data_IF_641561486462
#
_entry.id   IF_641561486462
#
_cell.length_a   1.000
_cell.length_b   1.000
_cell.length_c   1.000
_cell.angle_alpha   90.00
_cell.angle_beta   90.00
_cell.angle_gamma   90.00
#
_symmetry.space_group_name_H-M   'P 1'
#
loop_
_entity.id
_entity.type
_entity.pdbx_description
1 polymer ?
#
# COMPACT_ATOMS: atom_id res chain seq x y z
N UNK A 1 0.65 22.05 -6.47
CA UNK A 1 -0.51 21.82 -5.10
C UNK A 1 -0.13 21.49 -3.50
N UNK A 2 1.48 20.86 -4.02
CA UNK A 2 2.17 20.25 -2.51
C UNK A 2 2.87 21.55 -1.97
N UNK A 3 3.21 22.94 -2.86
CA UNK A 3 4.09 23.68 -2.49
C UNK A 3 3.43 25.00 -1.58
N UNK A 4 2.03 24.84 -1.57
CA UNK A 4 1.56 25.97 -0.58
C UNK A 4 0.78 25.86 0.46
N UNK A 5 1.21 24.99 1.14
CA UNK A 5 1.14 24.73 2.86
C UNK A 5 2.32 24.90 2.87
N UNK A 6 3.19 24.89 2.76
CA UNK A 6 4.81 25.27 3.89
C UNK A 6 5.07 26.47 4.40
N UNK A 7 3.89 27.42 3.63
CA UNK A 7 4.13 28.99 4.11
C UNK A 7 3.36 29.45 4.93
N UNK A 8 2.35 28.76 5.30
CA UNK A 8 1.17 28.92 6.43
C UNK A 8 1.62 28.66 7.71
N UNK A 9 2.93 28.28 8.45
CA UNK A 9 3.06 27.51 9.77
C UNK A 9 3.97 28.63 10.19
N UNK A 10 4.40 29.66 9.96
CA UNK A 10 5.36 30.90 10.26
C UNK A 10 5.03 31.88 10.85
N UNK A 11 4.03 32.06 11.32
CA UNK A 11 3.05 33.39 11.41
C UNK A 11 1.50 33.08 12.24
N UNK A 12 1.82 33.08 13.76
CA UNK A 12 1.27 33.24 14.64
C UNK A 12 1.25 33.12 15.60
N UNK A 13 1.14 33.98 16.80
CA UNK A 13 1.98 34.04 18.25
C UNK A 13 0.76 33.99 19.23
N UNK A 14 1.28 33.49 20.59
CA UNK A 14 0.70 33.08 21.49
C UNK A 14 -0.06 34.22 22.00
N UNK A 15 -1.18 34.03 23.06
CA UNK A 15 -0.95 35.16 24.19
C UNK A 15 -1.03 34.19 25.81
N UNK A 16 -0.50 34.66 26.49
CA UNK A 16 -0.49 33.86 27.79
C UNK A 16 -2.29 33.86 28.31
N UNK A 17 -2.09 33.14 29.03
CA UNK A 17 -2.76 33.00 30.53
C UNK A 17 -2.27 32.60 31.37
N UNK A 18 -2.50 32.84 32.71
CA UNK A 18 -1.85 33.13 34.28
C UNK A 18 -3.01 32.52 35.23
N UNK A 19 -2.40 31.20 35.89
CA UNK A 19 -3.19 31.08 37.08
C UNK A 19 -1.87 30.48 37.87
N UNK A 20 -1.87 31.72 39.41
CA UNK A 20 -1.52 31.22 40.43
C UNK A 20 -1.13 30.10 41.18
N UNK A 21 0.12 29.79 41.40
CA UNK A 21 0.28 28.99 42.58
C UNK A 21 -0.21 29.16 43.96
N UNK A 22 -0.17 27.73 44.52
CA UNK A 22 -0.42 27.71 45.82
C UNK A 22 0.28 27.08 46.64
N UNK A 23 1.30 26.96 47.37
CA UNK A 23 2.47 26.31 48.11
C UNK A 23 1.91 25.64 49.15
N UNK A 24 2.40 23.98 49.49
CA UNK A 24 2.10 23.17 50.27
C UNK A 24 2.64 23.11 51.61
N UNK A 25 2.81 23.88 52.96
CA UNK A 25 3.19 23.60 53.58
C UNK A 25 3.04 22.82 55.33
N UNK A 26 4.28 21.76 55.65
CA UNK A 26 3.85 20.51 56.38
C UNK A 26 4.66 20.99 57.61
N UNK A 27 3.91 21.83 58.96
CA UNK A 27 4.30 20.74 60.21
C UNK A 27 2.89 21.65 61.27
N UNK A 28 2.05 20.60 61.65
CA UNK A 28 1.84 20.43 62.75
C UNK A 28 1.08 19.43 63.46
N UNK A 29 2.37 18.89 64.27
CA UNK A 29 1.83 17.75 65.47
C UNK A 29 0.86 17.71 65.90
N UNK A 30 0.06 17.63 66.01
CA UNK A 30 -0.21 16.48 67.64
C UNK A 30 -1.62 16.01 68.38
N UNK A 31 -1.58 14.93 68.94
CA UNK A 31 -2.76 13.55 68.94
C UNK A 31 -3.86 13.79 70.13
N UNK A 32 -4.82 13.07 70.56
CA UNK A 32 -5.29 12.39 71.46
C UNK A 32 -6.85 11.79 71.31
N UNK A 33 -7.48 10.32 71.07
CA UNK A 33 -8.34 9.53 72.08
C UNK A 33 -9.78 9.47 70.98
N UNK A 34 -9.56 8.15 70.15
CA UNK A 34 -10.13 6.99 70.46
C UNK A 34 -11.46 6.89 71.01
N UNK A 35 -12.27 5.99 71.42
CA UNK A 35 -13.45 5.91 70.22
C UNK A 35 -14.50 5.43 71.42
N UNK A 36 -15.78 4.83 70.42
CA UNK A 36 -17.13 4.10 70.98
C UNK A 36 -18.54 4.63 70.79
N UNK A 37 -19.80 3.88 69.69
CA UNK A 37 -20.91 3.69 70.22
C UNK A 37 -21.28 3.26 68.99
N UNK A 38 -21.87 2.41 68.85
CA UNK A 38 -22.77 0.96 68.97
C UNK A 38 -24.55 1.77 68.23
N UNK A 39 -25.33 1.27 67.85
CA UNK A 39 -26.01 0.08 66.99
C UNK A 39 -26.83 0.41 66.06
N UNK A 40 -27.29 -1.04 65.66
CA UNK A 40 -27.93 -1.07 64.10
C UNK A 40 -29.72 -1.70 64.37
N UNK A 41 -30.14 -1.58 63.17
CA UNK A 41 -31.57 -2.39 63.42
C UNK A 41 -32.19 -2.58 61.96
N UNK A 42 -32.28 -3.97 61.77
CA UNK A 42 -33.40 -4.53 60.60
C UNK A 42 -34.20 -5.16 61.31
N UNK A 43 -35.34 -5.33 60.46
CA UNK A 43 -36.12 -6.18 59.76
C UNK A 43 -37.79 -5.81 60.28
N UNK A 44 -38.35 -5.48 58.96
CA UNK A 44 -39.38 -6.40 58.74
C UNK A 44 -41.01 -6.42 59.27
N UNK A 45 -41.91 -6.08 58.29
CA UNK A 45 -43.30 -6.82 58.35
C UNK A 45 -44.20 -6.04 57.05
N UNK A 46 -44.46 -7.03 55.71
CA UNK A 46 -45.05 -7.38 55.08
C UNK A 46 -46.28 -7.14 54.58
N UNK A 47 -46.78 -7.55 52.83
CA UNK A 47 -47.82 -7.32 52.61
C UNK A 47 -48.73 -5.70 51.65
N UNK A 48 -48.80 -6.45 50.43
CA UNK A 48 -49.68 -6.40 49.49
C UNK A 48 -49.44 -6.17 47.91
N UNK A 49 -49.49 -6.43 47.04
CA UNK A 49 -49.75 -6.64 45.54
C UNK A 49 -51.08 -6.10 45.39
N UNK A 50 -51.21 -4.97 44.42
CA UNK A 50 -52.22 -5.61 43.29
C UNK A 50 -51.12 -5.31 42.15
N UNK A 51 -51.57 -6.17 40.90
CA UNK A 51 -51.72 -5.98 39.56
C UNK A 51 -50.99 -4.91 38.73
N UNK A 52 -50.48 -5.13 37.59
CA UNK A 52 -50.89 -4.23 36.38
C UNK A 52 -50.27 -4.98 35.67
N UNK A 53 -50.32 -5.90 34.32
CA UNK A 53 -49.79 -6.11 33.12
C UNK A 53 -49.27 -4.84 32.15
N UNK A 54 -48.19 -4.79 32.32
CA UNK A 54 -47.70 -4.21 31.08
C UNK A 54 -46.91 -4.70 30.26
N UNK A 55 -47.11 -4.55 29.02
CA UNK A 55 -46.64 -5.16 28.35
C UNK A 55 -45.14 -4.61 27.78
N UNK A 56 -43.66 -5.47 28.67
CA UNK A 56 -42.43 -5.00 28.46
C UNK A 56 -42.15 -5.07 26.65
N UNK A 57 -42.17 -4.28 25.55
CA UNK A 57 -42.17 -4.02 24.27
C UNK A 57 -40.92 -4.84 24.19
N UNK A 58 -40.65 -6.01 22.89
CA UNK A 58 -39.57 -6.52 22.39
C UNK A 58 -38.79 -5.92 22.15
N UNK A 59 -37.71 -5.03 22.70
CA UNK A 59 -36.62 -4.70 23.09
C UNK A 59 -35.62 -5.52 21.76
N UNK A 60 -35.44 -5.97 19.78
CA UNK A 60 -35.08 -5.99 19.33
C UNK A 60 -33.78 -4.69 19.32
N UNK A 61 -32.67 -5.35 19.72
CA UNK A 61 -31.44 -4.81 19.71
C UNK A 61 -31.31 -4.04 18.06
N UNK A 62 -31.84 -2.89 18.23
CA UNK A 62 -31.36 -1.75 17.22
C UNK A 62 -29.82 -2.07 17.24
N UNK A 63 -29.09 -2.65 16.26
CA UNK A 63 -27.48 -2.58 16.34
C UNK A 63 -27.32 -0.96 15.76
N UNK A 64 -26.06 -0.41 16.91
CA UNK A 64 -26.07 0.75 16.63
C UNK A 64 -25.76 1.15 15.20
N UNK A 65 -25.93 2.41 14.51
CA UNK A 65 -25.41 2.44 13.29
C UNK A 65 -23.66 2.46 13.36
N UNK A 66 -22.79 1.33 13.00
CA UNK A 66 -21.48 1.43 12.98
C UNK A 66 -21.06 2.85 12.29
N UNK A 67 -20.66 4.03 12.82
CA UNK A 67 -19.62 5.23 12.64
C UNK A 67 -18.99 4.97 11.56
N UNK A 68 -19.12 4.96 9.81
CA UNK A 68 -17.91 4.52 9.22
C UNK A 68 -16.90 5.80 9.67
N UNK A 69 -15.70 5.24 9.71
CA UNK A 69 -14.72 6.20 9.74
C UNK A 69 -14.38 6.69 8.46
N UNK A 70 -13.47 8.26 8.08
CA UNK A 70 -13.65 8.63 7.72
C UNK A 70 -12.24 7.94 5.91
N UNK A 71 -11.36 7.65 7.39
CA UNK A 71 -10.26 7.15 6.58
C UNK A 71 -10.43 5.70 5.57
N UNK A 72 -11.46 4.97 6.05
CA UNK A 72 -11.49 3.65 5.87
C UNK A 72 -12.36 3.93 4.21
N UNK A 73 -13.04 5.11 4.38
CA UNK A 73 -13.76 5.73 3.09
C UNK A 73 -12.51 6.50 2.26
N UNK A 74 -11.89 7.10 2.52
CA UNK A 74 -10.40 7.60 1.56
C UNK A 74 -9.42 6.42 1.42
N UNK A 75 -9.44 5.02 1.96
CA UNK A 75 -8.67 3.65 1.52
C UNK A 75 -9.16 3.15 -0.05
N UNK A 76 -10.80 3.09 0.76
CA UNK A 76 -11.59 2.56 -0.54
C UNK A 76 -11.63 3.54 -1.96
N UNK A 77 -12.10 4.47 -1.71
CA UNK A 77 -11.86 5.52 -2.79
C UNK A 77 -10.51 5.67 -3.68
N UNK A 78 -9.50 5.19 -2.88
CA UNK A 78 -8.21 5.39 -3.09
C UNK A 78 -8.32 3.97 -3.96
N UNK A 79 -8.35 2.58 -3.43
CA UNK A 79 -8.91 1.62 -3.74
C UNK A 79 -9.38 1.75 -5.51
N UNK A 80 -10.90 2.03 -5.53
CA UNK A 80 -11.42 2.38 -6.60
C UNK A 80 -10.28 2.67 -7.71
N UNK A 81 -9.69 4.02 -7.58
CA UNK A 81 -8.62 5.01 -8.53
C UNK A 81 -7.88 4.09 -9.10
N UNK A 82 -6.95 3.20 -8.05
CA UNK A 82 -5.99 2.21 -8.10
C UNK A 82 -6.41 1.03 -9.57
N UNK A 83 -7.18 0.48 -9.08
CA UNK A 83 -8.33 -0.44 -9.54
C UNK A 83 -8.64 -0.18 -11.00
N UNK A 84 -9.42 1.11 -11.48
CA UNK A 84 -9.65 1.24 -12.54
C UNK A 84 -8.34 1.92 -13.63
N UNK A 85 -7.34 2.44 -12.87
CA UNK A 85 -6.68 2.71 -13.39
C UNK A 85 -5.68 1.70 -14.03
N UNK A 86 -5.14 0.67 -13.24
CA UNK A 86 -4.49 -0.95 -13.67
C UNK A 86 -5.70 -1.92 -14.27
N UNK A 87 -6.64 -1.72 -14.53
CA UNK A 87 -8.11 -2.25 -15.29
C UNK A 87 -7.54 -1.40 -16.85
N UNK A 88 -7.50 -0.64 -16.76
CA UNK A 88 -7.34 0.26 -17.94
C UNK A 88 -5.87 0.04 -18.76
N UNK A 89 -4.55 -0.57 -17.74
CA UNK A 89 -3.47 -0.32 -18.08
C UNK A 89 -3.69 -2.38 -18.72
N UNK A 90 -4.10 -2.93 -18.01
CA UNK A 90 -4.41 -4.31 -18.40
C UNK A 90 -4.99 -4.61 -19.83
N UNK A 91 -6.15 -3.84 -20.33
CA UNK A 91 -7.04 -3.50 -20.89
C UNK A 91 -6.05 -3.18 -22.37
N UNK A 92 -5.51 -1.84 -22.55
CA UNK A 92 -4.25 -1.48 -23.56
C UNK A 92 -3.56 -2.35 -23.55
N UNK A 93 -3.01 -2.59 -22.95
CA UNK A 93 -1.65 -4.67 -23.48
C UNK A 93 -2.63 -5.59 -23.68
N UNK A 94 -3.88 -5.82 -23.31
CA UNK A 94 -4.43 -7.08 -24.03
C UNK A 94 -5.00 -6.24 -25.76
N UNK A 95 -5.51 -5.20 -25.82
CA UNK A 95 -5.70 -4.91 -27.28
C UNK A 95 -4.44 -4.35 -28.27
N UNK A 96 -3.31 -4.24 -27.94
CA UNK A 96 -1.95 -3.76 -28.74
C UNK A 96 -1.00 -5.10 -28.46
N UNK A 97 -1.39 -5.88 -29.51
CA UNK A 97 -1.21 -7.16 -29.96
C UNK A 97 0.48 -6.68 -30.55
N UNK A 98 0.95 -5.89 -31.10
CA UNK A 98 2.65 -5.71 -30.82
C UNK A 98 3.26 -5.66 -29.81
N UNK A 99 2.91 -5.55 -29.12
CA UNK A 99 3.62 -5.59 -27.62
C UNK A 99 4.51 -6.56 -27.09
N UNK A 100 4.62 -7.49 -27.80
CA UNK A 100 5.24 -9.19 -27.60
C UNK A 100 6.55 -9.20 -26.56
N UNK A 101 6.87 -7.85 -26.13
CA UNK A 101 8.48 -8.30 -25.78
C UNK A 101 7.94 -8.45 -23.55
N UNK A 102 9.03 -9.28 -23.51
CA UNK A 102 9.41 -9.61 -22.12
C UNK A 102 9.04 -8.80 -21.68
N UNK A 103 9.08 -7.34 -21.46
CA UNK A 103 9.15 -6.40 -20.55
C UNK A 103 7.66 -5.98 -20.28
N UNK A 104 6.42 -6.27 -21.34
CA UNK A 104 5.09 -5.98 -21.45
C UNK A 104 4.81 -7.27 -20.69
N UNK A 105 4.71 -8.59 -20.62
CA UNK A 105 4.30 -9.28 -19.34
C UNK A 105 4.87 -9.17 -17.95
N UNK A 106 5.94 -8.42 -17.39
CA UNK A 106 6.07 -7.86 -16.11
C UNK A 106 5.02 -6.86 -16.03
N UNK A 107 4.60 -5.71 -17.02
CA UNK A 107 4.42 -4.56 -16.70
C UNK A 107 2.28 -5.07 -16.31
N UNK A 108 2.03 -6.07 -17.41
CA UNK A 108 0.58 -6.74 -16.92
C UNK A 108 0.82 -7.44 -16.03
N UNK A 109 1.65 -8.29 -15.32
CA UNK A 109 1.80 -8.70 -14.07
C UNK A 109 1.58 -8.15 -12.71
N UNK A 110 2.71 -6.81 -12.73
CA UNK A 110 2.50 -6.04 -12.29
C UNK A 110 1.06 -4.75 -12.27
N UNK A 111 0.34 -4.90 -13.26
CA UNK A 111 -0.95 -4.13 -13.25
C UNK A 111 -2.04 -4.95 -12.48
N UNK A 112 -1.65 -6.37 -12.69
CA UNK A 112 -2.47 -7.42 -12.09
C UNK A 112 -2.45 -7.52 -10.59
N UNK A 113 -1.35 -7.29 -10.19
CA UNK A 113 -1.23 -7.34 -8.62
C UNK A 113 -1.78 -6.18 -8.31
N UNK A 114 -1.23 -4.54 -8.82
CA UNK A 114 -2.22 -3.44 -8.16
C UNK A 114 -3.68 -3.73 -8.69
N UNK A 115 -4.25 -4.04 -9.84
CA UNK A 115 -5.86 -3.70 -9.27
C UNK A 115 -6.34 -5.26 -8.41
N UNK A 116 -5.59 -6.07 -8.19
CA UNK A 116 -5.79 -7.04 -7.11
C UNK A 116 -5.88 -6.16 -5.78
N UNK A 117 -5.08 -5.47 -5.40
CA UNK A 117 -4.56 -5.06 -4.12
C UNK A 117 -5.51 -3.82 -4.16
N UNK A 118 -6.32 -2.60 -5.00
CA UNK A 118 -7.27 -1.97 -5.05
C UNK A 118 -8.86 -2.79 -4.86
N UNK A 119 -8.87 -4.11 -5.28
CA UNK A 119 -10.07 -4.42 -4.92
C UNK A 119 -9.94 -5.08 -3.91
N UNK A 120 -8.56 -5.45 -3.02
CA UNK A 120 -8.78 -6.10 -1.81
C UNK A 120 -8.95 -4.76 -0.40
N UNK A 121 -8.71 -3.62 -1.00
CA UNK A 121 -9.11 -2.23 -0.37
C UNK A 121 -10.52 -2.03 -0.50
N UNK A 122 -11.49 -2.27 -1.61
CA UNK A 122 -12.59 -2.37 -1.57
C UNK A 122 -13.11 -3.05 -0.66
N UNK A 123 -12.89 -5.11 -0.77
CA UNK A 123 -13.44 -5.83 -0.62
C UNK A 123 -13.14 -5.69 1.21
N UNK A 124 -11.94 -5.37 1.61
CA UNK A 124 -12.16 -4.51 3.05
C UNK A 124 -12.82 -4.00 3.14
N UNK A 125 -13.34 -2.88 2.92
CA UNK A 125 -14.54 -1.88 3.22
C UNK A 125 -15.44 -2.95 3.63
N UNK A 126 -15.86 -3.35 2.45
CA UNK A 126 -17.29 -3.99 2.49
C UNK A 126 -17.71 -5.06 3.40
N UNK A 127 -16.15 -6.26 4.02
CA UNK A 127 -16.09 -6.95 4.85
C UNK A 127 -16.05 -6.51 6.40
N UNK A 128 -15.90 -5.11 6.40
CA UNK A 128 -15.54 -4.38 7.92
C UNK A 128 -17.18 -4.02 8.32
N UNK A 129 -17.77 -3.34 7.24
CA UNK A 129 -19.01 -2.45 7.91
C UNK A 129 -20.63 -3.47 7.18
N UNK A 130 -20.44 -4.18 5.57
CA UNK A 130 -21.55 -4.40 5.47
C UNK A 130 -21.81 -6.07 5.33
N UNK A 131 -20.73 -6.74 5.65
CA UNK A 131 -20.21 -8.31 5.96
C UNK A 131 -19.48 -8.71 7.19
N UNK A 132 -20.10 -8.92 8.42
CA UNK A 132 -19.42 -9.81 9.27
C UNK A 132 -18.87 -11.70 8.93
N UNK A 133 -17.82 -11.55 9.19
CA UNK A 133 -17.32 -13.10 9.31
C UNK A 133 -16.02 -13.22 9.39
N UNK A 134 -15.28 -14.18 9.57
CA UNK A 134 -13.43 -14.20 10.19
C UNK A 134 -12.96 -14.64 9.17
N UNK A 135 -14.11 -15.62 8.23
CA UNK A 135 -13.05 -16.01 7.17
C UNK A 135 -12.95 -15.14 6.20
N UNK A 136 -14.11 -14.22 5.87
CA UNK A 136 -14.16 -13.31 5.00
C UNK A 136 -12.71 -12.27 5.06
N UNK A 137 -12.32 -11.89 6.42
CA UNK A 137 -11.65 -10.94 6.91
C UNK A 137 -10.12 -11.47 6.55
N UNK A 138 -10.00 -12.79 7.13
CA UNK A 138 -9.07 -13.62 7.10
C UNK A 138 -8.57 -13.67 5.31
N UNK A 139 -9.46 -13.97 4.36
CA UNK A 139 -9.23 -13.85 2.91
C UNK A 139 -8.96 -12.74 2.49
N UNK A 140 -9.78 -11.55 2.77
CA UNK A 140 -9.42 -10.33 2.30
C UNK A 140 -8.20 -9.33 2.71
N UNK A 141 -7.78 -9.72 3.83
CA UNK A 141 -6.33 -9.97 4.37
C UNK A 141 -5.26 -10.30 3.49
N UNK A 142 -5.46 -11.68 3.45
CA UNK A 142 -5.06 -12.97 2.72
C UNK A 142 -4.30 -11.74 0.99
N UNK A 143 -5.46 -11.81 0.20
CA UNK A 143 -5.66 -11.22 -0.73
C UNK A 143 -4.78 -9.47 -1.03
N UNK A 144 -4.95 -8.79 0.09
CA UNK A 144 -4.09 -7.72 0.50
C UNK A 144 -2.47 -8.25 0.39
N UNK A 145 -1.96 -9.25 1.56
CA UNK A 145 -0.92 -9.75 1.35
C UNK A 145 -0.15 -10.17 -0.05
N UNK A 146 -0.63 -11.14 -0.62
CA UNK A 146 -0.96 -11.35 -2.03
C UNK A 146 -0.69 -10.43 -2.96
N UNK A 147 -1.54 -9.26 -3.05
CA UNK A 147 -1.11 -8.21 -4.09
C UNK A 147 -0.01 -7.45 -4.05
N UNK A 148 0.17 -7.07 -2.84
CA UNK A 148 1.23 -6.17 -2.19
C UNK A 148 2.66 -6.95 -2.39
N UNK A 149 2.67 -8.38 -2.10
CA UNK A 149 4.02 -8.89 -2.32
C UNK A 149 4.36 -9.21 -3.60
N UNK A 150 3.25 -9.39 -4.80
CA UNK A 150 3.14 -9.74 -6.02
C UNK A 150 3.91 -8.52 -6.80
N UNK A 151 3.09 -7.31 -6.38
CA UNK A 151 3.78 -5.82 -6.64
C UNK A 151 4.85 -5.67 -6.67
N UNK A 152 5.50 -5.62 -5.62
CA UNK A 152 6.95 -5.47 -5.17
C UNK A 152 8.05 -6.18 -5.62
N UNK A 153 7.56 -7.83 -5.63
CA UNK A 153 8.63 -8.69 -6.51
C UNK A 153 8.04 -8.52 -7.88
N UNK A 154 7.25 -8.12 -8.70
CA UNK A 154 7.29 -7.77 -10.02
C UNK A 154 8.19 -6.31 -10.73
N UNK A 155 7.89 -5.27 -9.64
CA UNK A 155 8.64 -4.26 -9.41
C UNK A 155 10.43 -4.67 -9.72
N UNK A 156 10.79 -5.77 -8.92
CA UNK A 156 12.48 -6.28 -8.59
C UNK A 156 12.54 -6.79 -9.68
N UNK A 157 11.67 -7.50 -10.36
CA UNK A 157 11.73 -8.33 -11.78
C UNK A 157 12.27 -7.32 -12.65
N UNK A 158 11.03 -6.28 -12.50
CA UNK A 158 11.37 -5.37 -14.13
C UNK A 158 12.98 -4.79 -13.92
N UNK A 159 13.39 -4.61 -12.95
CA UNK A 159 14.60 -3.98 -12.22
C UNK A 159 15.53 -5.02 -12.66
N UNK A 160 15.31 -5.60 -12.43
CA UNK A 160 16.51 -7.11 -12.45
C UNK A 160 16.54 -7.12 -14.32
N UNK A 161 15.34 -7.11 -15.02
CA UNK A 161 15.20 -6.92 -16.41
C UNK A 161 15.71 -5.88 -16.98
N UNK A 162 15.85 -4.56 -16.25
CA UNK A 162 16.33 -3.45 -16.98
C UNK A 162 17.48 -4.06 -16.94
N UNK A 163 18.13 -4.29 -15.78
CA UNK A 163 19.11 -4.19 -15.45
C UNK A 163 20.36 -5.12 -16.21
N UNK A 164 19.76 -6.19 -16.53
CA UNK A 164 20.40 -7.03 -17.57
C UNK A 164 20.07 -6.90 -19.10
N UNK A 165 19.07 -5.99 -19.67
CA UNK A 165 19.08 -5.18 -20.81
C UNK A 165 20.08 -4.52 -20.92
N UNK A 166 20.44 -3.65 -19.70
CA UNK A 166 21.66 -2.61 -20.57
C UNK A 166 22.81 -3.25 -20.26
N UNK A 167 23.08 -4.62 -19.56
CA UNK A 167 24.33 -4.82 -19.20
C UNK A 167 25.07 -5.93 -20.51
N UNK A 168 23.93 -6.60 -21.18
CA UNK A 168 24.34 -7.61 -22.31
C UNK A 168 24.09 -6.68 -23.02
N UNK A 169 22.97 -5.25 -23.31
CA UNK A 169 23.19 -5.00 -24.55
C UNK A 169 24.95 -4.40 -24.90
N UNK A 170 25.61 -4.03 -24.13
CA UNK A 170 26.70 -4.10 -24.18
C UNK A 170 27.79 -5.27 -24.52
N UNK A 171 27.76 -6.62 -24.03
CA UNK A 171 28.52 -6.98 -24.02
C UNK A 171 27.83 -8.57 -25.39
N UNK A 172 26.85 -8.36 -25.41
CA UNK A 172 26.08 -10.25 -26.22
C UNK A 172 24.73 -9.72 -26.58
N UNK A 173 24.69 -9.74 -28.20
CA UNK A 173 22.66 -9.38 -28.64
C UNK A 173 22.34 -11.65 -27.83
N UNK A 174 21.66 -10.70 -26.35
CA UNK A 174 20.84 -11.86 -25.85
C UNK A 174 19.71 -12.28 -26.00
N UNK A 175 19.09 -13.34 -26.06
CA UNK A 175 17.77 -13.70 -26.76
C UNK A 175 17.43 -14.08 -25.22
N UNK A 176 17.07 -13.28 -24.46
CA UNK A 176 16.51 -13.58 -23.50
C UNK A 176 14.71 -13.81 -23.90
N UNK A 177 14.42 -15.54 -23.45
CA UNK A 177 13.24 -15.78 -23.95
C UNK A 177 11.76 -15.70 -23.70
N UNK A 178 10.85 -15.26 -23.83
CA UNK A 178 9.38 -15.01 -23.27
C UNK A 178 9.11 -15.88 -22.30
N UNK A 179 9.64 -17.22 -22.66
CA UNK A 179 9.44 -18.96 -21.99
C UNK A 179 9.94 -18.17 -20.54
N UNK A 180 11.18 -17.86 -20.27
CA UNK A 180 11.91 -17.44 -18.91
C UNK A 180 11.18 -16.64 -18.00
N UNK A 181 10.60 -15.54 -18.52
CA UNK A 181 10.08 -14.47 -17.86
C UNK A 181 8.62 -14.99 -17.39
N UNK A 182 7.43 -15.71 -18.36
CA UNK A 182 6.44 -16.36 -17.80
C UNK A 182 7.08 -17.23 -16.52
N UNK A 183 7.96 -18.22 -16.70
CA UNK A 183 8.33 -19.21 -15.41
C UNK A 183 8.94 -17.91 -14.40
N UNK A 184 9.61 -17.21 -14.56
CA UNK A 184 9.65 -16.31 -13.37
C UNK A 184 8.18 -15.49 -12.76
N UNK A 185 7.21 -14.99 -13.29
CA UNK A 185 6.30 -14.84 -13.04
C UNK A 185 5.18 -15.23 -12.01
N UNK A 186 5.01 -16.52 -13.08
CA UNK A 186 4.90 -17.64 -12.27
C UNK A 186 5.37 -18.45 -10.71
N UNK A 187 6.28 -18.24 -10.76
CA UNK A 187 7.49 -18.29 -9.79
C UNK A 187 6.85 -17.18 -8.44
N UNK A 188 6.77 -16.11 -8.77
CA UNK A 188 6.25 -14.84 -8.19
C UNK A 188 4.81 -15.23 -7.63
N UNK A 189 4.49 -15.30 -8.14
CA UNK A 189 2.61 -15.63 -7.79
C UNK A 189 2.54 -16.68 -6.93
N UNK A 190 3.29 -17.99 -7.26
CA UNK A 190 3.04 -19.56 -6.03
C UNK A 190 3.51 -18.30 -4.72
N UNK A 191 5.08 -17.85 -5.27
CA UNK A 191 5.35 -17.65 -3.52
C UNK A 191 5.04 -16.64 -2.98
N UNK A 192 3.94 -15.46 -3.54
CA UNK A 192 2.71 -14.35 -3.37
C UNK A 192 1.80 -15.31 -2.72
N UNK A 193 0.97 -16.16 -3.44
CA UNK A 193 -0.20 -16.85 -2.78
C UNK A 193 0.12 -17.52 -1.49
N UNK A 194 1.08 -18.56 -1.31
CA UNK A 194 1.79 -19.52 -0.62
C UNK A 194 1.68 -18.38 0.72
N UNK A 195 2.94 -16.85 0.74
CA UNK A 195 2.25 -15.78 1.71
C UNK A 195 1.04 -15.39 2.24
N UNK A 196 -0.08 -15.39 1.22
CA UNK A 196 -1.60 -15.06 1.46
C UNK A 196 -2.29 -15.58 1.64
N UNK A 197 -2.10 -16.97 2.20
CA UNK A 197 -3.15 -18.22 2.40
C UNK A 197 -2.37 -18.50 4.00
N UNK A 198 -0.96 -17.97 4.84
CA UNK A 198 -0.71 -17.98 5.90
C UNK A 198 -1.93 -17.56 6.89
N UNK A 199 -2.40 -16.53 6.98
CA UNK A 199 -3.21 -16.30 7.71
C UNK A 199 -4.23 -16.79 8.14
N UNK A 200 -5.00 -17.33 6.93
CA UNK A 200 -5.75 -18.67 7.32
C UNK A 200 -5.49 -19.84 7.40
N UNK A 201 -3.97 -20.33 7.65
CA UNK A 201 -3.65 -21.08 8.21
C UNK A 201 -3.36 -21.07 9.61
N UNK A 202 -3.88 -19.87 10.20
CA UNK A 202 -2.88 -20.06 11.62
C UNK A 202 -2.72 -18.83 11.84
N UNK A 203 -1.98 -17.99 11.13
CA UNK A 203 -0.87 -16.66 10.75
C UNK A 203 -1.96 -15.95 11.26
N UNK A 204 -2.73 -15.38 12.01
CA UNK A 204 -3.47 -14.26 12.31
C UNK A 204 -3.53 -14.32 14.46
N UNK A 205 -4.48 -13.59 14.62
CA UNK A 205 -4.57 -13.40 16.24
C UNK A 205 -6.14 -13.16 16.58
N UNK A 206 -6.86 -13.90 15.81
CA UNK A 206 -8.00 -13.94 16.13
C UNK A 206 -8.91 -14.73 17.70
N UNK A 207 -7.86 -15.92 17.59
CA UNK A 207 -8.12 -16.04 19.22
C UNK A 207 -7.26 -15.60 20.56
N UNK A 208 -6.42 -14.33 19.89
CA UNK A 208 -5.86 -14.08 21.32
C UNK A 208 -5.39 -12.20 20.84
N UNK A 209 -6.02 -11.42 20.89
CA UNK A 209 -6.19 -9.94 20.70
C UNK A 209 -4.99 -9.46 20.87
N UNK A 210 -4.06 -10.17 22.02
CA UNK A 210 -3.22 -9.34 22.76
C UNK A 210 -2.14 -9.41 21.72
N UNK A 211 -1.85 -10.16 20.90
CA UNK A 211 -0.74 -9.95 19.63
C UNK A 211 -1.65 -9.78 18.60
N UNK A 212 -1.91 -9.07 18.11
CA UNK A 212 -2.56 -8.41 17.27
C UNK A 212 -1.94 -6.93 16.70
N UNK A 213 -1.14 -7.01 15.61
CA UNK A 213 -0.37 -6.11 15.13
C UNK A 213 -1.33 -5.04 14.44
N UNK A 214 -0.52 -3.49 14.28
CA UNK A 214 -1.73 -2.66 13.27
C UNK A 214 -2.41 -3.07 12.66
N UNK A 215 -1.89 -4.00 11.94
CA UNK A 215 -2.36 -4.80 10.60
C UNK A 215 -3.56 -5.73 10.68
N UNK A 216 -4.57 -5.71 12.09
CA UNK A 216 -5.69 -6.97 11.41
C UNK A 216 -5.71 -7.43 11.00
N UNK A 217 -6.19 -9.09 11.35
CA UNK A 217 -6.12 -9.66 11.94
C UNK A 217 -4.08 -10.39 12.16
N UNK A 218 -3.26 -9.55 11.17
CA UNK A 218 -2.12 -10.15 11.58
C UNK A 218 -1.38 -10.07 12.75
N UNK A 219 -0.71 -11.44 13.26
CA UNK A 219 -0.01 -11.27 14.58
C UNK A 219 1.45 -10.21 14.43
N UNK A 220 1.86 -9.79 15.65
CA UNK A 220 2.76 -8.61 15.43
C UNK A 220 4.10 -9.10 14.78
N UNK A 221 4.77 -10.44 15.49
CA UNK A 221 5.83 -11.81 15.06
C UNK A 221 5.49 -11.81 13.10
N UNK A 222 4.80 -11.93 12.52
CA UNK A 222 4.35 -12.04 11.36
C UNK A 222 4.36 -10.88 10.41
N UNK A 223 3.40 -9.72 11.09
CA UNK A 223 3.92 -8.24 10.56
C UNK A 223 5.36 -8.02 10.72
N UNK A 224 5.90 -8.29 11.65
CA UNK A 224 7.78 -7.62 11.32
C UNK A 224 8.30 -8.57 10.25
N UNK A 225 7.81 -10.13 10.63
CA UNK A 225 8.61 -10.81 9.36
C UNK A 225 7.92 -10.42 8.08
N UNK A 226 6.88 -10.23 7.74
CA UNK A 226 6.29 -9.35 6.40
C UNK A 226 7.18 -8.12 6.44
N UNK A 227 7.21 -7.71 7.01
CA UNK A 227 7.91 -5.83 7.09
C UNK A 227 9.50 -6.18 6.76
N UNK A 228 10.29 -7.65 7.59
CA UNK A 228 11.94 -7.38 7.67
C UNK A 228 11.76 -7.83 5.81
N UNK A 229 11.15 -8.90 5.34
CA UNK A 229 10.94 -9.46 4.47
C UNK A 229 11.30 -8.09 2.98
N UNK A 230 9.73 -7.32 3.40
CA UNK A 230 9.65 -5.92 2.36
C UNK A 230 11.17 -5.32 2.50
N UNK A 231 11.98 -5.02 3.55
CA UNK A 231 12.49 -3.83 3.62
C UNK A 231 14.51 -4.91 3.13
N UNK A 232 14.40 -6.11 2.52
CA UNK A 232 15.39 -6.83 2.12
C UNK A 232 15.69 -7.05 0.39
N UNK A 233 13.94 -6.87 0.48
CA UNK A 233 13.31 -6.82 -1.22
C UNK A 233 13.91 -5.34 -1.97
N UNK A 234 13.76 -4.90 -0.94
CA UNK A 234 13.73 -2.98 -0.76
C UNK A 234 15.02 -2.69 -1.25
N UNK A 235 15.94 -3.46 -0.36
CA UNK A 235 17.08 -2.97 -0.19
C UNK A 235 17.90 -3.78 -1.38
N UNK A 236 17.55 -4.88 -1.94
CA UNK A 236 17.75 -5.26 -3.06
C UNK A 236 17.64 -4.62 -4.24
N UNK A 237 16.75 -4.09 -4.26
CA UNK A 237 16.03 -3.39 -5.40
C UNK A 237 16.86 -1.79 -5.98
N UNK A 238 17.02 -1.15 -4.36
CA UNK A 238 17.78 -0.16 -4.33
C UNK A 238 19.11 -0.41 -5.09
N UNK A 239 19.96 -1.46 -4.41
CA UNK A 239 21.39 -1.94 -5.43
C UNK A 239 21.35 -2.20 -6.72
N UNK A 240 20.30 -2.80 -6.87
CA UNK A 240 20.20 -3.01 -8.64
C UNK A 240 20.17 -1.55 -8.90
N UNK A 241 19.53 -0.69 -8.63
CA UNK A 241 19.10 0.45 -9.16
C UNK A 241 20.25 1.48 -9.25
N UNK A 242 20.80 1.57 -7.80
CA UNK A 242 22.23 2.45 -7.87
C UNK A 242 23.31 1.77 -8.72
N UNK A 243 23.22 0.47 -8.84
CA UNK A 243 24.47 -0.17 -9.84
C UNK A 243 24.07 0.36 -11.40
N UNK A 244 22.16 0.57 -11.80
CA UNK A 244 22.28 1.16 -13.12
C UNK A 244 22.34 2.14 -13.10
N UNK A 245 22.29 3.34 -12.22
CA UNK A 245 22.77 4.81 -12.57
C UNK A 245 23.94 4.82 -12.51
N UNK A 246 24.94 3.88 -11.91
CA UNK A 246 26.73 3.88 -12.33
C UNK A 246 26.90 3.30 -13.31
N UNK A 247 26.11 2.01 -14.26
CA UNK A 247 26.87 1.65 -15.16
C UNK A 247 26.14 3.35 -16.28
N UNK A 248 24.96 3.40 -16.12
CA UNK A 248 24.65 4.72 -17.20
C UNK A 248 25.40 5.86 -16.81
N UNK A 249 26.20 6.14 -15.60
CA UNK A 249 26.66 7.34 -15.61
C UNK A 249 28.13 7.57 -16.08
N UNK A 250 29.14 6.01 -16.03
CA UNK A 250 29.98 5.46 -16.71
C UNK A 250 30.01 5.87 -18.09
N UNK A 251 29.30 5.14 -18.68
CA UNK A 251 28.67 5.59 -20.37
C UNK A 251 28.59 6.77 -20.74
N UNK A 252 27.75 7.27 -19.90
CA UNK A 252 27.50 9.40 -19.76
C UNK A 252 29.11 9.44 -20.17
N UNK A 253 29.74 9.65 -19.47
CA UNK A 253 31.13 10.06 -19.05
C UNK A 253 31.92 9.62 -19.88
N UNK A 254 31.72 8.16 -20.87
CA UNK A 254 32.86 8.01 -21.55
C UNK A 254 32.06 8.25 -23.59
N UNK A 255 30.78 8.41 -23.70
CA UNK A 255 30.28 9.44 -24.60
C UNK A 255 30.31 10.67 -24.25
N UNK A 256 30.66 11.69 -23.46
CA UNK A 256 30.50 12.96 -22.94
C UNK A 256 32.15 13.90 -23.17
N UNK A 257 33.18 12.62 -23.45
CA UNK A 257 34.25 12.83 -24.10
C UNK A 257 34.04 12.93 -25.94
N UNK A 258 33.24 12.39 -26.52
CA UNK A 258 32.80 12.44 -27.71
C UNK A 258 31.95 13.51 -27.87
N UNK A 259 30.87 14.12 -27.49
CA UNK A 259 29.85 15.03 -28.30
C UNK A 259 29.26 15.71 -26.27
N UNK A 260 29.48 17.21 -26.62
CA UNK A 260 29.62 17.96 -25.89
C UNK A 260 27.69 18.51 -25.26
N UNK A 261 26.99 18.02 -26.29
CA UNK A 261 25.64 17.97 -26.34
C UNK A 261 24.71 17.03 -25.30
N UNK A 262 24.77 16.11 -25.26
CA UNK A 262 24.97 14.99 -25.07
C UNK A 262 24.27 14.84 -22.79
N UNK A 263 25.26 16.11 -22.67
CA UNK A 263 25.37 15.48 -21.19
C UNK A 263 24.50 17.04 -20.46
N UNK A 264 23.32 17.53 -21.35
CA UNK A 264 22.59 18.29 -20.18
C UNK A 264 21.15 17.30 -20.97
N UNK A 265 21.24 15.91 -21.29
CA UNK A 265 20.22 15.57 -21.46
C UNK A 265 20.38 14.20 -20.66
N UNK A 266 21.51 13.30 -20.35
CA UNK A 266 21.86 12.70 -19.03
C UNK A 266 21.38 13.36 -17.50
N UNK A 267 21.53 14.42 -17.68
CA UNK A 267 21.31 14.81 -16.72
C UNK A 267 19.89 14.74 -15.46
N UNK A 268 19.14 15.25 -16.79
CA UNK A 268 17.52 14.87 -16.49
C UNK A 268 17.39 13.38 -16.51
N UNK A 269 17.91 12.78 -17.23
CA UNK A 269 17.57 10.98 -16.99
C UNK A 269 17.93 11.05 -15.86
N UNK A 270 18.83 11.00 -15.01
CA UNK A 270 19.70 10.54 -13.84
C UNK A 270 18.69 11.39 -12.20
N UNK A 271 18.44 12.80 -12.77
CA UNK A 271 17.25 13.35 -12.13
C UNK A 271 16.08 12.32 -11.53
N UNK A 272 15.25 11.90 -13.19
CA UNK A 272 13.76 11.15 -13.27
C UNK A 272 14.06 9.93 -12.37
N UNK A 273 15.26 9.18 -12.33
CA UNK A 273 15.70 8.03 -11.69
C UNK A 273 15.60 7.69 -10.19
N UNK A 274 16.29 9.06 -10.19
CA UNK A 274 16.73 8.87 -8.25
C UNK A 274 15.30 9.44 -7.93
N UNK A 275 14.12 10.24 -8.41
CA UNK A 275 13.15 10.68 -8.01
C UNK A 275 12.20 9.71 -7.62
N UNK A 276 12.04 9.07 -8.49
CA UNK A 276 11.00 7.82 -8.58
C UNK A 276 11.31 6.73 -7.34
N UNK A 277 12.86 6.91 -7.22
CA UNK A 277 13.63 5.62 -6.52
C UNK A 277 13.15 6.74 -4.97
N UNK A 278 13.48 8.21 -4.82
CA UNK A 278 12.89 8.35 -3.48
C UNK A 278 11.54 8.65 -3.44
N UNK A 279 10.91 8.43 -4.10
CA UNK A 279 9.13 8.50 -4.46
C UNK A 279 8.76 7.42 -3.99
N UNK A 280 9.37 6.06 -4.12
CA UNK A 280 9.31 4.64 -3.73
C UNK A 280 9.40 4.57 -2.23
N UNK A 281 10.60 4.86 -1.86
CA UNK A 281 11.41 5.02 -0.91
C UNK A 281 10.51 6.05 0.71
N UNK A 282 10.19 7.08 0.37
CA UNK A 282 9.24 7.70 1.06
C UNK A 282 7.66 6.99 1.27
N UNK A 283 7.16 6.89 0.17
CA UNK A 283 6.02 6.07 0.07
C UNK A 283 6.07 4.91 1.08
N UNK A 284 6.79 4.02 1.00
CA UNK A 284 6.88 2.48 1.73
C UNK A 284 7.52 2.39 3.31
N UNK A 285 9.08 2.56 3.02
CA UNK A 285 9.82 2.94 4.31
C UNK A 285 8.99 3.11 5.94
N UNK A 286 8.14 4.87 5.63
CA UNK A 286 7.49 4.87 7.03
C UNK A 286 6.55 3.91 7.70
N UNK A 287 5.58 3.13 6.18
CA UNK A 287 4.60 1.72 6.86
C UNK A 287 5.82 0.64 7.37
N UNK A 288 6.76 0.34 6.54
CA UNK A 288 7.54 -0.95 7.04
C UNK A 288 8.25 -0.52 8.36
N UNK A 289 8.73 0.67 8.62
CA UNK A 289 9.23 0.47 10.12
C UNK A 289 8.04 0.67 11.13
N UNK A 290 7.02 1.25 10.83
CA UNK A 290 5.67 1.35 11.55
C UNK A 290 5.38 0.26 11.69
N UNK A 291 5.40 -0.99 11.37
CA UNK A 291 4.98 -2.06 11.03
C UNK A 291 5.76 -2.85 12.10
N UNK A 292 6.93 -2.98 12.00
CA UNK A 292 7.87 -3.08 13.09
C UNK A 292 7.60 -2.56 14.48
N UNK A 293 7.97 -1.34 14.69
CA UNK A 293 7.50 -0.85 16.21
C UNK A 293 6.39 -0.36 16.91
N UNK A 294 5.28 -0.54 16.30
CA UNK A 294 3.92 0.24 16.43
C UNK A 294 3.59 -1.47 16.86
N UNK A 295 2.78 -1.09 18.19
CA UNK A 295 1.66 -2.01 18.59
C UNK A 295 0.12 -1.66 18.47
N UNK A 296 -1.03 -2.60 19.10
CA UNK A 296 -2.13 -2.61 18.89
C UNK A 296 -2.49 -1.59 19.85
N UNK A 297 -1.80 -0.66 20.69
CA UNK A 297 -1.73 0.39 21.01
C UNK A 297 -1.71 1.91 20.57
N UNK A 298 -1.32 1.74 19.69
CA UNK A 298 -0.78 2.83 18.74
C UNK A 298 -2.26 3.60 18.25
N UNK A 299 -2.64 4.88 17.73
CA UNK A 299 -3.24 5.23 17.28
C UNK A 299 -3.83 5.12 16.25
N UNK A 300 -4.54 4.55 15.15
CA UNK A 300 -4.83 3.76 14.32
C UNK A 300 -4.89 4.81 13.17
N UNK A 301 -4.85 6.52 13.03
CA UNK A 301 -4.41 7.37 12.59
C UNK A 301 -3.42 7.27 12.00
N UNK A 302 -1.73 6.37 12.20
CA UNK A 302 -0.59 6.69 11.98
C UNK A 302 -0.89 5.14 11.26
N UNK A 303 -1.42 4.47 11.06
CA UNK A 303 -1.51 3.22 10.21
C UNK A 303 -1.88 4.03 8.80
N UNK A 304 -3.43 4.66 8.62
CA UNK A 304 -3.41 5.67 7.47
C UNK A 304 -3.00 6.45 6.77
N UNK A 305 -2.03 7.07 7.86
CA UNK A 305 -1.02 8.18 7.70
C UNK A 305 0.41 7.15 6.45
N UNK A 306 0.34 6.66 6.94
CA UNK A 306 1.58 5.66 6.46
C UNK A 306 1.14 4.49 5.31
N UNK A 307 -0.12 4.22 5.22
CA UNK A 307 -0.49 2.86 4.37
C UNK A 307 -1.22 4.16 2.88
N UNK A 308 -1.13 4.74 3.17
CA UNK A 308 -2.04 5.68 2.50
C UNK A 308 -0.62 6.57 1.50
N UNK A 309 0.26 6.77 1.29
CA UNK A 309 1.13 7.03 0.72
C UNK A 309 1.71 5.91 -0.07
N UNK A 310 1.73 4.58 0.45
CA UNK A 310 2.24 3.74 0.31
C UNK A 310 1.28 2.83 -0.87
N UNK A 311 -0.16 2.91 -0.77
CA UNK A 311 -1.13 2.43 -1.75
C UNK A 311 -1.08 3.45 -2.86
N UNK A 312 -0.79 4.89 -2.51
CA UNK A 312 -0.50 5.81 -3.52
C UNK A 312 0.52 5.80 -4.74
N UNK A 313 1.41 4.32 -4.38
CA UNK A 313 2.47 4.18 -5.66
C UNK A 313 2.20 2.87 -6.09
N UNK A 314 0.93 2.57 -6.33
CA UNK A 314 0.44 1.68 -7.70
C UNK A 314 0.20 2.67 -8.37
N UNK A 315 -0.55 3.87 -8.63
CA UNK A 315 -0.94 4.83 -9.45
C UNK A 315 0.41 5.44 -10.21
N UNK A 316 1.72 5.56 -9.59
CA UNK A 316 2.81 5.73 -9.99
C UNK A 316 3.04 4.99 -11.22
N UNK A 317 3.08 3.47 -10.56
CA UNK A 317 3.72 2.43 -11.65
C UNK A 317 3.32 2.63 -13.19
N UNK A 318 1.89 2.99 -13.50
CA UNK A 318 1.82 3.12 -15.15
C UNK A 318 2.16 4.14 -15.41
N UNK A 319 2.74 5.29 -14.44
CA UNK A 319 2.97 6.32 -15.26
C UNK A 319 4.65 6.21 -15.11
N UNK A 320 5.10 5.71 -14.87
CA UNK A 320 6.87 5.68 -15.37
C UNK A 320 7.13 4.27 -16.38
N UNK A 321 5.98 3.48 -16.61
CA UNK A 321 6.35 2.14 -17.22
C UNK A 321 5.66 2.30 -18.79
N UNK A 322 4.22 2.47 -18.09
CA UNK A 322 3.57 2.38 -19.42
C UNK A 322 3.10 3.58 -20.25
N UNK A 323 3.26 5.11 -19.32
CA UNK A 323 2.97 6.53 -20.24
C UNK A 323 4.46 6.82 -20.41
N UNK A 324 5.54 5.95 -20.56
CA UNK A 324 7.30 6.54 -21.11
C UNK A 324 6.91 5.38 -22.87
N UNK A 325 6.02 4.79 -23.08
CA UNK A 325 6.14 4.25 -24.22
C UNK A 325 5.10 4.76 -25.38
N UNK A 326 5.29 5.57 -26.50
CA UNK A 326 4.77 6.52 -26.92
C UNK A 326 3.14 5.30 -27.78
N UNK A 327 3.38 4.34 -27.89
CA UNK A 327 2.50 3.03 -28.40
C UNK A 327 1.32 2.66 -27.25
N UNK A 328 1.98 3.20 -26.07
CA UNK A 328 0.77 2.60 -25.04
C UNK A 328 -0.20 3.93 -24.67
N UNK A 329 0.50 5.40 -24.85
CA UNK A 329 0.16 6.23 -24.47
C UNK A 329 -0.84 6.59 -25.75
N UNK A 330 -0.52 6.42 -26.60
CA UNK A 330 -1.88 6.28 -28.18
C UNK A 330 -2.86 5.13 -27.58
N UNK A 331 -3.36 4.40 -27.29
CA UNK A 331 -3.59 3.40 -26.78
C UNK A 331 -4.58 3.68 -25.80
N UNK A 332 -4.37 4.56 -24.66
CA UNK A 332 -4.51 5.01 -23.59
C UNK A 332 -5.26 6.29 -24.05
N UNK A 333 -4.81 7.16 -24.58
CA UNK A 333 -5.22 8.03 -25.20
C UNK A 333 -6.85 7.67 -26.34
N UNK A 334 -7.07 7.28 -26.83
CA UNK A 334 -7.90 6.56 -27.44
C UNK A 334 -9.23 6.03 -26.81
N UNK A 335 -8.29 5.27 -25.84
CA UNK A 335 -9.33 4.34 -25.17
C UNK A 335 -9.68 5.84 -23.83
N UNK A 336 -9.41 6.40 -23.50
CA UNK A 336 -9.89 7.76 -22.47
C UNK A 336 -10.37 8.93 -23.36
N UNK A 337 -10.52 9.06 -24.74
CA UNK A 337 -10.86 10.16 -25.66
C UNK A 337 -12.30 9.41 -26.24
N UNK A 338 -12.69 8.39 -26.10
CA UNK A 338 -13.28 7.49 -26.66
C UNK A 338 -13.70 7.16 -27.94
N UNK A 339 -12.59 8.07 -29.06
CA UNK A 339 -12.21 7.71 -30.55
C UNK A 339 -11.66 6.21 -30.86
N UNK A 340 -12.47 5.45 -31.20
CA UNK A 340 -12.22 4.14 -31.53
C UNK A 340 -12.36 4.47 -32.84
N UNK A 341 -10.73 4.32 -33.51
CA UNK A 341 -10.95 4.64 -35.19
C UNK A 341 -11.86 3.67 -35.66
N UNK A 342 -12.71 3.47 -36.89
CA UNK A 342 -13.43 2.07 -37.43
C UNK A 342 -12.58 1.49 -38.23
N UNK A 343 -11.23 1.65 -38.23
CA UNK A 343 -10.18 0.86 -38.75
C UNK A 343 -9.11 0.14 -38.61
N UNK A 344 -9.02 0.10 -37.63
CA UNK A 344 -8.00 -1.29 -36.80
C UNK A 344 -7.80 -2.10 -37.59
N UNK A 345 -7.69 -2.48 -39.03
CA UNK A 345 -7.72 -3.84 -39.65
C UNK A 345 -6.29 -3.77 -39.35
N UNK A 346 -5.68 -4.71 -38.66
CA UNK A 346 -4.64 -5.30 -38.16
C UNK A 346 -4.40 -6.11 -39.94
N UNK A 347 -3.13 -5.03 -40.29
CA UNK A 347 -2.61 -5.52 -41.63
C UNK A 347 -1.37 -6.01 -41.09
N UNK A 348 -1.37 -7.64 -41.17
CA UNK A 348 0.25 -8.12 -40.72
C UNK A 348 1.24 -6.83 -41.93
N UNK A 349 2.25 -6.77 -41.35
CA UNK A 349 3.04 -6.10 -42.31
C UNK A 349 4.31 -6.92 -42.73
N UNK A 350 3.43 -8.07 -44.03
CA UNK A 350 3.93 -8.81 -44.78
C UNK A 350 5.65 -8.73 -44.78
N UNK A 351 6.92 -8.81 -44.78
CA UNK A 351 8.13 -8.80 -45.02
C UNK A 351 8.03 -8.98 -46.30
N UNK A 352 8.36 -7.57 -46.99
CA UNK A 352 8.80 -7.57 -48.24
C UNK A 352 10.02 -8.57 -48.59
N UNK A 353 10.65 -9.07 -49.63
CA UNK A 353 11.53 -9.66 -49.74
C UNK A 353 12.27 -9.06 -50.70
N UNK A 354 12.92 -7.78 -50.91
CA UNK A 354 13.61 -7.20 -51.80
C UNK A 354 14.90 -5.90 -50.49
N UNK A 355 15.48 -6.81 -50.06
CA UNK A 355 16.84 -6.55 -49.98
C UNK A 355 18.29 -7.48 -49.86
N UNK A 356 18.96 -7.66 -51.11
CA UNK A 356 19.48 -9.11 -51.67
C UNK A 356 20.76 -8.69 -50.81
#
# INVERSE_FOLDING_TARGET
MILSLAAAMSSGGFPQNTTSSTTFDPSSLDPWLDPYSDLPGVNSSSSAVPDRTSTSDLDLPLTSPQDVSPLDVALCVTGTLVSCENALVIAVLFYTPTLRAPMFILIGSLAFADLLAGLGLILNFVFTYLIEGEVVTLVSTGILIVAFSASILNILAITVDRYLSLYNALTYHTERTVLFTYLMVGLIWLGCLILGILPALGWNCLDDETTCSICRPVTKSNAVALAVLFLLVFALMMQLYFQICRIAFRHAQQIAVQHQFLAISTTKGVQTLSVILCAFAMCWLPFAVYSIVADSSYPVIYTYATVLPAVCNSVINPIIYAFRNPDIQKGLWLACCGCVPSNISLRPRARTSSDV
#
